data_IF_352136769656
#
_entry.id   IF_352136769656
#
_cell.length_a   1.000
_cell.length_b   1.000
_cell.length_c   1.000
_cell.angle_alpha   90.00
_cell.angle_beta   90.00
_cell.angle_gamma   90.00
#
_symmetry.space_group_name_H-M   'P 1'
#
loop_
_entity.id
_entity.type
_entity.pdbx_description
1 polymer ?
#
# COMPACT_ATOMS: atom_id res chain seq x y z
N UNK A 1 1.73 -3.24 -14.47
CA UNK A 1 3.09 -3.03 -13.69
C UNK A 1 3.59 -3.67 -12.42
N UNK A 2 4.84 -3.99 -12.56
CA UNK A 2 5.59 -5.04 -11.82
C UNK A 2 5.45 -4.13 -10.13
N UNK A 3 5.04 -4.99 -9.11
CA UNK A 3 5.45 -4.41 -7.54
C UNK A 3 6.32 -5.32 -7.04
N UNK A 4 7.08 -4.29 -6.82
CA UNK A 4 8.51 -5.02 -5.62
C UNK A 4 8.18 -4.48 -4.20
N UNK A 5 8.63 -5.81 -3.43
CA UNK A 5 8.60 -6.18 -1.82
C UNK A 5 9.13 -5.11 -1.18
N UNK A 6 9.99 -4.15 -2.08
CA UNK A 6 11.10 -2.95 -1.45
C UNK A 6 9.88 -1.76 -1.85
N UNK A 7 8.71 -1.38 -2.43
CA UNK A 7 8.00 -0.36 -2.70
C UNK A 7 6.83 0.05 -2.02
N UNK A 8 6.23 0.77 -1.38
CA UNK A 8 5.17 1.37 -0.90
C UNK A 8 3.85 1.10 -1.59
N UNK A 9 3.00 0.63 -1.65
CA UNK A 9 2.08 0.27 -2.91
C UNK A 9 0.85 2.10 -2.75
N UNK A 10 1.27 2.37 -1.04
CA UNK A 10 0.41 3.47 -0.70
C UNK A 10 1.26 4.64 -1.19
N UNK A 11 2.28 5.02 -0.84
CA UNK A 11 3.02 5.88 -1.87
C UNK A 11 3.00 6.06 -3.13
N UNK A 12 2.79 4.93 -3.78
CA UNK A 12 2.70 4.62 -5.66
C UNK A 12 1.82 5.29 -6.13
N UNK A 13 0.69 5.38 -5.10
CA UNK A 13 -0.94 5.69 -5.35
C UNK A 13 -0.88 7.40 -5.11
N UNK A 14 -0.46 7.56 -4.01
CA UNK A 14 -0.37 9.11 -3.45
C UNK A 14 0.34 10.47 -4.49
N UNK A 15 -1.12 10.87 -5.80
CA UNK A 15 -0.45 11.49 -6.26
C UNK A 15 -0.04 13.38 -6.05
N UNK A 16 -0.40 13.14 -5.02
CA UNK A 16 0.27 14.64 -4.10
C UNK A 16 1.71 14.75 -3.84
N UNK A 17 2.19 13.30 -3.77
CA UNK A 17 3.68 13.55 -4.08
C UNK A 17 4.42 13.19 -5.43
N UNK A 18 5.69 13.89 -5.82
CA UNK A 18 6.19 13.55 -6.99
C UNK A 18 6.59 12.46 -7.24
N UNK A 19 6.77 11.95 -8.56
CA UNK A 19 6.81 10.54 -9.25
C UNK A 19 7.65 9.84 -8.41
N UNK A 20 9.02 10.43 -8.33
CA UNK A 20 10.38 9.85 -7.80
C UNK A 20 10.10 9.10 -6.01
N UNK A 21 9.42 9.57 -5.56
CA UNK A 21 8.83 9.72 -4.02
C UNK A 21 7.96 8.66 -4.86
N UNK A 22 7.07 8.49 -5.24
CA UNK A 22 5.98 7.45 -5.54
C UNK A 22 6.45 6.17 -5.86
N UNK A 23 7.47 6.33 -6.82
CA UNK A 23 8.04 5.57 -7.40
C UNK A 23 9.57 4.20 -6.86
N UNK A 24 9.62 4.97 -5.59
CA UNK A 24 10.66 4.99 -4.72
C UNK A 24 10.87 3.22 -3.95
N UNK A 25 12.01 3.01 -3.80
CA UNK A 25 12.22 1.70 -3.69
C UNK A 25 13.33 1.57 -2.24
N UNK A 26 12.60 1.14 -0.92
CA UNK A 26 13.32 1.04 -0.17
C UNK A 26 14.40 0.23 0.17
N UNK A 27 15.40 0.68 0.92
CA UNK A 27 16.55 -0.52 0.51
C UNK A 27 16.47 -2.04 1.63
N UNK A 28 15.90 -2.13 2.14
CA UNK A 28 14.71 -2.98 2.64
C UNK A 28 13.48 -3.27 2.79
N UNK A 29 12.68 -4.33 2.88
CA UNK A 29 11.45 -4.79 2.76
C UNK A 29 10.85 -3.97 4.30
N UNK A 30 11.85 -4.31 5.86
CA UNK A 30 11.03 -3.95 6.86
C UNK A 30 11.08 -2.12 6.65
N UNK A 31 11.74 -1.35 6.05
CA UNK A 31 11.66 -0.40 6.10
C UNK A 31 10.51 -0.10 5.37
N UNK A 32 10.04 -0.57 4.46
CA UNK A 32 9.08 -0.43 3.38
C UNK A 32 7.70 -0.78 4.30
N UNK A 33 7.72 -1.69 4.93
CA UNK A 33 7.01 -2.19 5.76
C UNK A 33 6.04 -1.31 6.84
N UNK A 34 7.10 -0.46 7.41
CA UNK A 34 7.22 0.76 8.53
C UNK A 34 6.26 1.98 8.22
N UNK A 35 7.10 2.02 6.85
CA UNK A 35 5.79 3.42 5.94
C UNK A 35 4.34 2.67 5.98
N UNK A 36 4.71 1.63 5.10
CA UNK A 36 2.77 1.51 5.23
C UNK A 36 2.11 1.02 6.47
N UNK A 37 2.94 0.85 7.62
CA UNK A 37 2.31 0.35 8.70
C UNK A 37 1.93 2.08 9.06
N UNK A 38 2.38 3.39 8.78
CA UNK A 38 2.48 5.16 8.75
C UNK A 38 1.09 5.04 8.47
N UNK A 39 0.64 4.69 7.42
CA UNK A 39 -0.65 5.02 6.49
C UNK A 39 -1.62 4.34 7.13
N UNK A 40 -1.62 2.94 7.69
CA UNK A 40 -2.64 2.16 7.85
C UNK A 40 -3.07 2.70 9.24
N UNK A 41 -2.26 3.32 9.91
CA UNK A 41 -2.31 4.19 10.99
C UNK A 41 -3.45 5.37 11.50
N UNK A 42 -3.27 5.76 9.97
CA UNK A 42 -4.36 7.27 9.67
C UNK A 42 -5.90 6.62 9.98
N UNK A 43 -6.29 5.42 10.06
CA UNK A 43 -7.42 4.73 9.68
C UNK A 43 -7.91 3.67 11.01
N UNK A 44 -9.01 4.36 11.26
CA UNK A 44 -9.46 3.29 12.35
C UNK A 44 -10.12 2.33 11.81
N UNK A 45 -9.93 0.60 12.94
CA UNK A 45 -9.62 -0.61 12.17
C UNK A 45 -11.32 -0.46 11.40
N UNK A 46 -12.32 -0.44 11.41
CA UNK A 46 -13.71 -0.43 10.95
C UNK A 46 -13.45 0.73 9.75
N UNK A 47 -12.51 1.74 9.03
CA UNK A 47 -12.33 2.28 8.75
C UNK A 47 -12.80 1.78 7.27
N UNK A 48 -13.09 2.34 6.29
CA UNK A 48 -13.29 1.79 4.77
C UNK A 48 -11.89 2.05 3.90
N UNK A 49 -10.67 1.63 3.33
CA UNK A 49 -9.73 1.57 2.52
C UNK A 49 -9.66 1.85 1.87
N UNK A 50 -9.59 3.15 0.89
CA UNK A 50 -9.48 2.85 -0.91
C UNK A 50 -8.24 2.45 -0.94
N UNK A 51 -7.88 1.53 -1.94
CA UNK A 51 -6.67 0.94 -1.86
C UNK A 51 -6.18 1.98 -3.01
N UNK A 52 -4.87 2.47 -2.72
CA UNK A 52 -4.50 3.54 -3.54
C UNK A 52 -3.46 3.15 -4.65
N UNK A 53 -2.92 1.86 -4.51
CA UNK A 53 -2.13 1.15 -5.73
C UNK A 53 -3.09 1.67 -6.95
N UNK A 54 -2.17 2.21 -7.87
CA UNK A 54 -2.60 2.73 -9.20
C UNK A 54 -4.03 1.92 -10.04
N UNK A 55 -3.91 0.54 -10.29
CA UNK A 55 -4.15 -0.57 -10.95
C UNK A 55 -5.60 -0.94 -10.25
N UNK A 56 -5.65 -0.71 -8.43
CA UNK A 56 -6.98 -0.72 -7.57
C UNK A 56 -7.53 -0.21 -7.96
N UNK A 57 -7.40 1.23 -7.39
CA UNK A 57 -7.60 2.63 -7.91
C UNK A 57 -8.45 2.67 -8.88
N UNK A 58 -7.56 2.33 -9.93
CA UNK A 58 -8.79 2.36 -11.41
C UNK A 58 -10.00 1.56 -11.40
N UNK A 59 -9.51 0.02 -10.52
CA UNK A 59 -10.93 -0.98 -10.56
C UNK A 59 -11.64 -0.15 -9.57
N UNK A 60 -11.49 1.01 -8.78
CA UNK A 60 -12.41 1.67 -7.58
C UNK A 60 -12.24 0.47 -6.41
N UNK A 61 -10.97 0.03 -6.13
CA UNK A 61 -11.23 -1.06 -5.22
C UNK A 61 -11.56 -0.47 -3.66
N UNK A 62 -12.13 -0.67 -3.11
CA UNK A 62 -12.27 -0.24 -1.71
C UNK A 62 -12.43 -1.16 -1.16
N UNK A 63 -11.99 -0.98 0.08
CA UNK A 63 -10.95 -2.03 1.56
C UNK A 63 -12.41 -1.99 2.35
N UNK A 64 -13.02 -3.07 3.45
CA UNK A 64 -13.85 -2.34 3.92
C UNK A 64 -13.19 -2.17 5.35
N UNK A 65 -11.98 -3.31 5.92
CA UNK A 65 -11.39 -2.74 6.80
C UNK A 65 -9.84 -2.66 6.71
N UNK A 66 -8.84 -2.02 7.78
CA UNK A 66 -8.01 -2.36 8.16
C UNK A 66 -6.70 -3.51 7.62
N UNK A 67 -7.37 -4.70 8.14
CA UNK A 67 -6.92 -6.09 7.68
C UNK A 67 -6.92 -6.35 6.50
N UNK A 68 -8.04 -5.63 5.28
CA UNK A 68 -8.07 -6.05 4.25
C UNK A 68 -7.08 -5.67 3.39
N UNK A 69 -6.30 -4.54 3.46
CA UNK A 69 -5.02 -4.15 2.82
C UNK A 69 -3.99 -5.20 3.01
N UNK A 70 -3.96 -5.71 4.17
CA UNK A 70 -2.91 -6.91 4.19
C UNK A 70 -2.76 -8.07 3.25
N UNK A 71 -3.88 -8.32 3.56
CA UNK A 71 -4.90 -9.73 3.13
C UNK A 71 -4.51 -9.43 1.36
N UNK A 72 -5.01 -8.35 0.62
CA UNK A 72 -4.86 -7.90 -0.67
C UNK A 72 -3.86 -7.33 -1.29
N UNK A 73 -2.43 -7.05 -0.67
CA UNK A 73 -1.60 -6.79 -0.59
C UNK A 73 -0.81 -8.00 -1.08
N UNK A 74 -0.56 -9.15 -0.13
CA UNK A 74 -0.52 -10.70 -0.30
C UNK A 74 -0.79 -11.45 -1.21
N UNK A 75 -2.27 -11.32 -1.58
CA UNK A 75 -2.51 -11.91 -2.59
C UNK A 75 -2.50 -11.45 -4.01
N UNK A 76 -2.86 -10.13 -3.97
CA UNK A 76 -3.05 -9.35 -5.39
C UNK A 76 -1.34 -8.98 -6.23
N UNK A 77 -0.72 -8.38 -4.70
CA UNK A 77 0.31 -7.90 -5.16
C UNK A 77 1.74 -8.82 -5.22
N UNK A 78 1.73 -9.99 -4.22
CA UNK A 78 2.52 -10.93 -4.01
C UNK A 78 3.70 -10.31 -2.66
N UNK A 79 3.27 -9.42 -2.23
CA UNK A 79 4.25 -8.66 -1.28
C UNK A 79 3.21 -8.56 0.27
N UNK A 80 4.25 -9.43 1.39
CA UNK A 80 3.82 -9.67 2.71
C UNK A 80 3.93 -8.69 3.14
N UNK A 81 3.24 -7.64 3.84
CA UNK A 81 3.11 -6.75 5.15
C UNK A 81 3.42 -7.72 6.17
N UNK A 82 4.02 -6.49 7.26
CA UNK A 82 4.27 -7.23 9.06
C UNK A 82 3.15 -7.33 9.43
N UNK A 83 2.79 -8.58 10.21
CA UNK A 83 1.65 -8.82 10.59
C UNK A 83 1.07 -8.06 11.44
#
# INVERSE_FOLDING_TARGET
>A
MVCWPTQCLFCLGDERLPYLHRVFEYAKPNRMMNEVGKHLERFAPEDQVPYPHPQCKAAGLVLPTVMDPKNHTATVHKIFLRA
#
